data_IF_823722059823
#
_entry.id   IF_823722059823
#
_cell.length_a   1.000
_cell.length_b   1.000
_cell.length_c   1.000
_cell.angle_alpha   90.00
_cell.angle_beta   90.00
_cell.angle_gamma   90.00
#
_symmetry.space_group_name_H-M   'P 1'
#
loop_
_entity.id
_entity.type
_entity.pdbx_description
1 polymer ?
#
# COMPACT_ATOMS: atom_id res chain seq x y z
N UNK A 1 -1.83 11.58 13.05
CA UNK A 1 -2.27 10.18 12.66
C UNK A 1 -2.74 9.76 13.94
N UNK A 2 -3.74 8.84 14.39
CA UNK A 2 -4.66 8.54 15.78
C UNK A 2 -3.62 7.26 15.57
N UNK A 3 -3.88 6.73 16.91
CA UNK A 3 -3.42 5.39 16.91
C UNK A 3 -4.34 4.17 16.51
N UNK A 4 -5.41 4.35 16.33
CA UNK A 4 -6.29 3.41 15.39
C UNK A 4 -6.01 3.26 13.87
N UNK A 5 -5.53 3.95 13.33
CA UNK A 5 -4.80 4.70 11.86
C UNK A 5 -3.78 3.67 11.62
N UNK A 6 -2.91 3.88 12.63
CA UNK A 6 -1.56 2.92 12.78
C UNK A 6 -1.70 1.66 12.64
N UNK A 7 -3.00 1.18 13.59
CA UNK A 7 -2.99 -0.37 13.97
C UNK A 7 -3.54 -0.67 12.54
N UNK A 8 -4.51 0.07 11.64
CA UNK A 8 -5.31 -0.21 10.59
C UNK A 8 -3.81 -0.84 9.54
N UNK A 9 -3.23 -0.01 9.16
CA UNK A 9 -1.84 0.47 8.69
C UNK A 9 -1.14 -0.81 7.87
N UNK A 10 -0.80 -0.84 9.59
CA UNK A 10 -0.10 -2.23 10.38
C UNK A 10 -0.70 -3.72 10.14
N UNK A 11 -1.85 -4.20 9.86
CA UNK A 11 -2.94 -5.00 10.00
C UNK A 11 -2.81 -5.46 8.43
N UNK A 12 -2.95 -4.25 7.41
CA UNK A 12 -3.12 -4.80 5.94
C UNK A 12 -1.22 -5.06 5.77
N UNK A 13 -0.64 -4.32 5.99
CA UNK A 13 0.92 -4.44 5.98
C UNK A 13 1.08 -6.03 6.26
N UNK A 14 0.69 -6.71 6.94
CA UNK A 14 0.96 -7.78 7.37
C UNK A 14 0.25 -9.20 6.26
N UNK A 15 -1.44 -8.73 6.14
CA UNK A 15 -1.85 -8.93 4.70
C UNK A 15 -0.70 -9.35 3.12
N UNK A 16 -0.10 -8.38 3.53
CA UNK A 16 0.34 -8.57 2.04
C UNK A 16 1.28 -9.89 1.95
N UNK A 17 1.55 -10.83 2.59
CA UNK A 17 2.75 -11.89 3.14
C UNK A 17 1.45 -13.05 2.79
N UNK A 18 0.46 -13.00 2.52
CA UNK A 18 -0.86 -13.99 2.62
C UNK A 18 -0.14 -14.90 1.63
N UNK A 19 -0.55 -15.89 1.27
CA UNK A 19 -0.15 -17.29 0.23
C UNK A 19 -1.59 -16.94 -1.02
N UNK A 20 -2.36 -16.44 -0.70
CA UNK A 20 -3.09 -15.96 -1.64
C UNK A 20 -3.00 -14.52 -2.69
N UNK A 21 -3.01 -14.80 -3.62
CA UNK A 21 -2.56 -13.30 -4.41
C UNK A 21 -3.83 -12.48 -4.13
N UNK A 22 -5.12 -13.19 -3.98
CA UNK A 22 -6.37 -12.31 -3.79
C UNK A 22 -6.38 -11.35 -2.68
N UNK A 23 -6.16 -11.70 -1.71
CA UNK A 23 -5.65 -11.56 -0.11
C UNK A 23 -4.71 -10.12 -0.18
N UNK A 24 -3.60 -10.48 -0.75
CA UNK A 24 -2.69 -9.64 -0.94
C UNK A 24 -3.16 -8.52 -1.81
N UNK A 25 -3.70 -8.71 -2.84
CA UNK A 25 -4.51 -7.51 -3.86
C UNK A 25 -5.62 -6.59 -3.02
N UNK A 26 -6.45 -7.43 -2.17
CA UNK A 26 -7.45 -6.50 -1.01
C UNK A 26 -6.30 -5.60 -0.25
N UNK A 27 -5.48 -6.38 0.15
CA UNK A 27 -4.89 -5.69 1.05
C UNK A 27 -3.74 -4.17 0.71
N UNK A 28 -3.31 -4.30 -0.55
CA UNK A 28 -2.81 -3.27 -1.77
C UNK A 28 -4.17 -2.13 -1.82
N UNK A 29 -5.52 -2.51 -2.03
CA UNK A 29 -6.29 -1.61 -2.23
C UNK A 29 -6.85 -1.12 -0.98
N UNK A 30 -6.54 -1.46 0.52
CA UNK A 30 -7.08 -1.02 1.50
C UNK A 30 -5.84 -0.25 2.14
N UNK A 31 -4.33 -0.57 1.62
CA UNK A 31 -3.53 0.89 1.80
C UNK A 31 -3.46 1.85 1.15
N UNK A 32 -4.14 1.39 -0.27
CA UNK A 32 -4.09 2.72 -0.97
C UNK A 32 -5.64 3.80 -0.82
N UNK A 33 -6.74 2.86 -0.29
CA UNK A 33 -7.48 3.81 0.41
C UNK A 33 -6.76 4.99 1.59
N UNK A 34 -6.50 4.24 2.34
CA UNK A 34 -5.60 5.15 3.43
C UNK A 34 -4.85 5.89 3.20
N UNK A 35 -4.22 5.86 1.87
CA UNK A 35 -2.96 6.79 1.33
C UNK A 35 -1.68 7.01 2.10
N UNK A 36 -1.02 6.06 2.90
CA UNK A 36 -0.57 6.56 4.14
C UNK A 36 0.70 6.22 3.56
N UNK A 37 1.73 7.24 3.27
CA UNK A 37 3.18 7.04 3.24
C UNK A 37 4.03 5.66 3.89
N UNK A 38 3.54 5.27 4.86
CA UNK A 38 4.28 4.21 5.54
C UNK A 38 4.27 3.30 4.84
N UNK A 39 2.82 2.94 3.94
CA UNK A 39 3.37 1.68 2.73
C UNK A 39 3.84 1.49 1.72
N UNK A 40 4.77 2.75 1.18
CA UNK A 40 5.76 2.67 0.34
C UNK A 40 6.93 1.63 0.07
N UNK A 41 7.49 1.64 1.16
CA UNK A 41 8.34 0.79 1.09
C UNK A 41 7.74 -0.70 0.68
N UNK A 42 6.58 -1.12 1.26
CA UNK A 42 6.37 -2.92 1.39
C UNK A 42 5.89 -2.75 -0.22
N UNK A 43 4.84 -1.73 -0.67
CA UNK A 43 4.79 -1.79 -2.38
C UNK A 43 5.41 -1.83 -3.16
N UNK A 44 6.71 -1.28 -2.84
CA UNK A 44 7.71 -1.51 -3.76
C UNK A 44 8.16 -2.88 -3.52
N UNK A 45 8.41 -3.59 -2.38
CA UNK A 45 8.74 -4.99 -2.28
C UNK A 45 7.97 -5.62 -2.97
N UNK A 46 6.57 -5.55 -3.28
CA UNK A 46 5.73 -6.15 -3.82
C UNK A 46 6.19 -6.12 -5.79
N UNK A 47 5.84 -4.88 -5.76
CA UNK A 47 6.52 -4.59 -7.10
C UNK A 47 7.47 -5.67 -7.40
N UNK A 48 8.49 -5.56 -6.88
CA UNK A 48 9.99 -5.74 -7.17
C UNK A 48 9.59 -7.27 -7.38
N UNK A 49 8.87 -7.86 -6.34
CA UNK A 49 9.32 -9.70 -6.02
C UNK A 49 8.13 -10.65 -5.99
N UNK A 50 7.13 -9.83 -6.11
CA UNK A 50 5.73 -10.81 -6.01
C UNK A 50 5.77 -11.63 -6.92
N UNK A 51 5.19 -12.96 -6.89
CA UNK A 51 5.41 -13.93 -8.05
C UNK A 51 4.22 -13.97 -9.17
N UNK A 52 2.68 -13.24 -8.52
CA UNK A 52 2.02 -12.88 -9.40
C UNK A 52 1.87 -11.16 -9.68
N UNK A 53 1.93 -11.31 -11.23
CA UNK A 53 1.83 -10.50 -12.16
C UNK A 53 0.68 -8.91 -11.64
N UNK A 54 -0.42 -9.68 -11.48
CA UNK A 54 -1.60 -8.26 -10.98
C UNK A 54 -1.22 -8.11 -9.60
N UNK A 55 -0.78 -8.83 -9.10
CA UNK A 55 -0.44 -8.19 -7.78
C UNK A 55 0.88 -6.88 -8.01
N UNK A 56 1.96 -7.78 -8.70
CA UNK A 56 3.07 -6.32 -8.73
C UNK A 56 2.17 -5.13 -9.41
N UNK A 57 1.57 -5.02 -10.72
CA UNK A 57 0.64 -4.12 -11.36
C UNK A 57 0.17 -3.68 -10.31
N UNK A 58 -0.60 -3.52 -9.24
CA UNK A 58 -1.62 -3.37 -8.19
C UNK A 58 -0.92 -2.62 -7.62
N UNK A 59 0.83 -3.10 -6.75
CA UNK A 59 1.30 -2.38 -6.04
C UNK A 59 2.03 -1.30 -6.74
N UNK A 60 2.50 -1.15 -8.26
CA UNK A 60 2.99 -0.16 -8.77
C UNK A 60 2.14 0.99 -8.64
N UNK A 61 0.54 0.76 -8.99
CA UNK A 61 -0.59 1.75 -9.33
C UNK A 61 -0.81 2.34 -7.87
N UNK A 62 -0.64 1.73 -6.61
CA UNK A 62 -0.82 1.90 -5.33
C UNK A 62 -0.32 3.09 -5.01
N UNK A 63 1.29 2.79 -4.96
CA UNK A 63 2.46 3.30 -4.79
C UNK A 63 2.59 4.71 -5.21
N UNK A 64 2.26 4.70 -6.68
CA UNK A 64 1.85 6.23 -7.35
C UNK A 64 1.13 6.86 -6.75
N UNK A 65 -0.43 6.41 -6.52
CA UNK A 65 -1.40 7.02 -5.96
C UNK A 65 -0.91 7.72 -4.45
N UNK A 66 -0.41 7.28 -3.77
CA UNK A 66 0.02 7.42 -2.41
C UNK A 66 0.94 8.36 -2.19
N UNK A 67 1.88 8.30 -3.27
CA UNK A 67 2.82 9.40 -3.23
C UNK A 67 2.47 10.89 -3.68
N UNK A 68 1.77 10.61 -5.20
CA UNK A 68 1.02 11.61 -5.42
C UNK A 68 0.14 12.61 -4.86
N UNK A 69 -0.39 11.65 -3.52
CA UNK A 69 -1.10 12.24 -2.42
C UNK A 69 -0.54 12.94 -1.32
N UNK A 70 0.76 12.29 -1.17
CA UNK A 70 1.64 13.31 -0.32
C UNK A 70 2.21 14.25 -0.53
N UNK A 71 2.68 14.49 -2.21
CA UNK A 71 2.94 15.56 -2.40
C UNK A 71 1.46 16.96 -2.84
N UNK A 72 0.63 16.59 -2.77
CA UNK A 72 -0.53 17.52 -2.53
C UNK A 72 -0.60 17.71 -1.29
N UNK A 73 -0.82 16.85 -0.43
CA UNK A 73 -0.31 17.22 1.13
C UNK A 73 0.62 18.44 1.40
N UNK A 74 1.53 18.63 0.94
CA UNK A 74 2.78 19.29 1.29
C UNK A 74 2.52 20.58 0.28
N UNK A 75 1.87 21.02 -0.64
CA UNK A 75 1.83 22.05 -1.76
C UNK A 75 0.93 23.11 -0.97
N UNK A 76 -0.06 22.46 0.06
CA UNK A 76 -1.48 23.56 0.66
C UNK A 76 -0.81 23.80 1.90
N UNK A 77 0.46 23.99 2.58
CA UNK A 77 0.80 24.63 3.83
C UNK A 77 1.65 25.74 3.97
#
# INVERSE_FOLDING_TARGET
MTSNQKKLIQYHLARLKDRRPEARLEAINELTELGDRDALPALQALFETDPDISVRRAAQHAGRLIYLRTLKSSEGE
#
